data_IF_067214873390
#
_entry.id   IF_067214873390
#
_cell.length_a   1.000
_cell.length_b   1.000
_cell.length_c   1.000
_cell.angle_alpha   90.00
_cell.angle_beta   90.00
_cell.angle_gamma   90.00
#
_symmetry.space_group_name_H-M   'P 1'
#
loop_
_entity.id
_entity.type
_entity.pdbx_description
1 polymer ?
#
# COMPACT_ATOMS: atom_id res chain seq x y z
N UNK A 1 -2.19 -20.71 -21.61
CA UNK A 1 -3.59 -19.80 -22.04
C UNK A 1 -3.35 -18.27 -21.57
N UNK A 2 -3.17 -17.31 -22.82
CA UNK A 2 -2.86 -15.83 -22.60
C UNK A 2 -4.29 -14.61 -22.95
N UNK A 3 -4.48 -13.67 -22.53
CA UNK A 3 -5.51 -13.23 -23.57
C UNK A 3 -5.47 -13.01 -24.78
N UNK A 4 -6.43 -13.24 -25.86
CA UNK A 4 -6.18 -12.52 -27.10
C UNK A 4 -5.63 -11.26 -27.45
N UNK A 5 -5.82 -10.08 -26.45
CA UNK A 5 -5.48 -8.72 -26.63
C UNK A 5 -5.23 -8.42 -25.02
N UNK A 6 -4.73 -7.10 -24.69
CA UNK A 6 -4.59 -6.63 -23.72
C UNK A 6 -5.84 -6.21 -22.63
N UNK A 7 -6.10 -6.52 -21.81
CA UNK A 7 -7.02 -6.31 -20.90
C UNK A 7 -7.07 -4.71 -20.21
N UNK A 8 -7.68 -3.75 -20.54
CA UNK A 8 -7.76 -2.22 -19.60
C UNK A 8 -7.86 -2.07 -18.45
N UNK A 9 -7.35 -2.91 -17.37
CA UNK A 9 -7.99 -2.66 -16.00
C UNK A 9 -7.81 -1.32 -15.17
N UNK A 10 -7.39 -0.12 -15.59
CA UNK A 10 -7.88 1.15 -15.36
C UNK A 10 -7.61 2.14 -16.55
N UNK A 11 -7.96 2.96 -16.36
CA UNK A 11 -7.99 4.66 -16.95
C UNK A 11 -7.88 5.70 -15.82
N UNK A 12 -6.61 6.29 -16.23
CA UNK A 12 -5.84 7.22 -15.55
C UNK A 12 -6.34 9.02 -16.21
N UNK A 13 -5.95 9.96 -15.33
CA UNK A 13 -6.63 11.09 -15.23
C UNK A 13 -5.67 11.68 -16.73
N UNK A 14 -6.30 11.44 -17.69
CA UNK A 14 -6.01 12.51 -19.13
C UNK A 14 -5.30 13.82 -18.75
N UNK A 15 -4.08 13.97 -19.97
CA UNK A 15 -3.43 15.28 -19.24
C UNK A 15 -4.55 16.09 -20.19
N UNK A 16 -5.93 16.18 -20.92
CA UNK A 16 -6.52 17.35 -21.54
C UNK A 16 -7.84 16.69 -21.63
N UNK A 17 -8.73 17.12 -21.07
CA UNK A 17 -10.15 16.97 -20.88
C UNK A 17 -11.15 16.94 -22.48
N UNK A 18 -10.63 16.83 -23.41
CA UNK A 18 -11.12 16.95 -24.00
C UNK A 18 -12.16 15.70 -25.06
N UNK A 19 -11.49 14.04 -24.21
CA UNK A 19 -12.59 13.07 -24.89
C UNK A 19 -13.40 13.02 -23.57
N UNK A 20 -15.07 13.24 -23.53
CA UNK A 20 -16.06 12.38 -22.53
C UNK A 20 -15.62 10.74 -22.20
N UNK A 21 -15.53 10.17 -23.03
CA UNK A 21 -15.22 8.83 -23.01
C UNK A 21 -14.12 7.96 -21.87
N UNK A 22 -12.95 8.78 -22.44
CA UNK A 22 -11.90 8.79 -20.79
C UNK A 22 -11.77 9.00 -19.91
N UNK A 23 -12.69 10.58 -20.00
CA UNK A 23 -13.35 11.26 -18.50
C UNK A 23 -14.46 10.01 -17.85
N UNK A 24 -15.37 9.30 -19.01
CA UNK A 24 -16.31 8.44 -18.31
C UNK A 24 -15.08 7.30 -17.72
N UNK A 25 -14.49 6.90 -18.24
CA UNK A 25 -13.22 5.41 -17.79
C UNK A 25 -12.96 5.99 -16.53
N UNK A 26 -11.98 7.17 -16.63
CA UNK A 26 -11.25 7.24 -15.61
C UNK A 26 -12.35 7.46 -14.12
N UNK A 27 -13.67 8.39 -14.28
CA UNK A 27 -14.33 8.71 -13.16
C UNK A 27 -15.07 7.06 -12.76
N UNK A 28 -14.68 5.86 -13.73
CA UNK A 28 -15.34 4.58 -13.19
C UNK A 28 -14.13 4.14 -12.46
N UNK A 29 -13.31 4.04 -12.63
CA UNK A 29 -11.98 3.57 -11.71
C UNK A 29 -12.60 3.50 -10.13
N UNK A 30 -12.58 2.07 -9.36
CA UNK A 30 -12.62 1.91 -7.91
C UNK A 30 -11.90 1.73 -7.38
N UNK A 31 -12.02 2.73 -6.35
CA UNK A 31 -10.86 2.44 -4.99
C UNK A 31 -11.62 2.02 -4.04
N UNK A 32 -10.94 0.80 -3.29
CA UNK A 32 -10.99 0.61 -1.96
C UNK A 32 -9.97 -0.01 -1.11
N UNK A 33 -10.45 -0.04 0.32
CA UNK A 33 -9.43 0.08 1.40
C UNK A 33 -10.30 -1.10 1.67
N UNK A 34 -9.98 -2.59 2.44
CA UNK A 34 -10.61 -3.44 2.96
C UNK A 34 -9.60 -3.48 4.17
N UNK A 35 -10.25 -3.53 5.56
CA UNK A 35 -9.53 -4.39 7.09
C UNK A 35 -9.77 -5.97 7.01
N UNK A 36 -8.47 -6.09 7.31
CA UNK A 36 -8.01 -7.08 8.08
C UNK A 36 -8.42 -8.21 7.08
N UNK A 37 -7.57 -8.46 5.68
CA UNK A 37 -7.91 -9.47 4.77
C UNK A 37 -6.69 -10.20 4.92
N UNK A 38 -7.41 -11.62 5.28
CA UNK A 38 -6.95 -13.09 5.31
C UNK A 38 -6.20 -13.35 3.70
N UNK A 39 -5.19 -13.31 3.90
CA UNK A 39 -4.56 -13.27 2.61
C UNK A 39 -3.65 -14.68 2.53
N UNK A 40 -3.09 -14.95 3.59
CA UNK A 40 -2.30 -16.00 3.15
C UNK A 40 -2.60 -17.66 3.06
N UNK A 41 -1.67 -18.40 1.67
CA UNK A 41 -2.14 -19.46 1.72
C UNK A 41 -1.39 -20.45 2.63
N UNK A 42 -0.14 -19.82 3.13
CA UNK A 42 0.62 -20.70 4.07
C UNK A 42 0.20 -20.58 4.89
N UNK A 43 -0.90 -19.59 5.85
CA UNK A 43 -1.46 -19.37 7.11
C UNK A 43 -2.63 -18.57 7.11
N UNK A 44 -3.15 -19.57 7.56
CA UNK A 44 -4.74 -19.43 6.96
C UNK A 44 -5.75 -17.94 7.98
N UNK A 45 -4.98 -18.05 9.49
CA UNK A 45 -5.36 -16.89 10.55
C UNK A 45 -4.45 -15.65 9.87
N UNK A 46 -3.69 -15.59 9.01
CA UNK A 46 -2.85 -14.43 8.98
C UNK A 46 -3.63 -13.23 8.28
N UNK A 47 -3.48 -11.89 8.51
CA UNK A 47 -4.24 -11.18 8.03
C UNK A 47 -4.08 -9.90 7.96
N UNK A 48 -3.72 -8.83 7.04
CA UNK A 48 -3.40 -7.67 6.90
C UNK A 48 -3.89 -6.57 7.12
N UNK A 49 -3.78 -5.69 8.19
CA UNK A 49 -4.51 -4.91 8.36
C UNK A 49 -5.42 -4.14 7.73
N UNK A 50 -4.61 -3.63 6.23
CA UNK A 50 -5.35 -2.73 5.52
C UNK A 50 -4.54 -3.19 3.82
N UNK A 51 -5.66 -3.24 3.16
CA UNK A 51 -5.35 -3.53 1.83
C UNK A 51 -5.50 -2.53 1.04
N UNK A 52 -5.24 -1.41 0.02
CA UNK A 52 -5.68 -0.65 -0.42
C UNK A 52 -5.91 -1.52 -2.48
N UNK A 53 -6.85 -1.55 -3.22
CA UNK A 53 -7.47 -2.31 -4.15
C UNK A 53 -8.33 -1.14 -5.43
N UNK A 54 -7.61 -0.83 -6.56
CA UNK A 54 -7.76 -0.65 -7.63
C UNK A 54 -8.45 -1.50 -8.61
N UNK A 55 -9.85 -1.21 -8.60
CA UNK A 55 -10.84 -2.44 -9.70
C UNK A 55 -10.48 -4.05 -9.37
N UNK A 56 -10.10 -4.15 -8.04
CA UNK A 56 -10.17 -5.48 -7.56
C UNK A 56 -8.77 -5.79 -7.64
N UNK A 57 -7.99 -4.86 -7.82
CA UNK A 57 -6.25 -5.52 -7.66
C UNK A 57 -5.46 -4.73 -6.64
N UNK A 58 -5.24 -6.10 -6.00
CA UNK A 58 -4.57 -4.83 -4.98
C UNK A 58 -3.29 -4.62 -5.42
N UNK A 59 -2.93 -3.03 -4.85
CA UNK A 59 -2.10 -2.08 -5.41
C UNK A 59 -1.29 -1.45 -3.76
N UNK A 60 -1.40 -1.59 -2.85
CA UNK A 60 -1.07 -1.51 -1.41
C UNK A 60 -1.56 -2.09 -0.34
N UNK A 61 -0.53 -2.67 0.65
CA UNK A 61 -0.78 -3.20 1.85
C UNK A 61 -0.19 -2.57 2.81
N UNK A 62 -0.92 -2.15 4.10
CA UNK A 62 -0.77 -1.23 5.00
C UNK A 62 -0.59 -2.45 6.56
N UNK A 63 0.33 -2.09 7.64
CA UNK A 63 0.21 -2.84 8.89
C UNK A 63 0.28 -1.79 9.60
N UNK A 64 -0.76 -1.50 10.71
CA UNK A 64 -1.01 -0.40 11.57
C UNK A 64 -0.23 -0.83 13.04
N UNK A 65 0.44 0.79 13.62
CA UNK A 65 0.62 0.03 15.02
C UNK A 65 0.24 1.39 15.92
N UNK A 66 0.32 1.35 17.01
CA UNK A 66 -0.15 2.43 18.33
C UNK A 66 1.13 2.51 19.05
N UNK A 67 1.16 3.89 18.96
CA UNK A 67 2.86 4.36 19.50
C UNK A 67 3.11 4.24 21.03
N UNK A 68 1.69 4.05 21.26
CA UNK A 68 1.56 3.57 23.27
C UNK A 68 2.37 2.28 23.71
N UNK A 69 2.21 0.77 22.64
CA UNK A 69 2.86 0.00 22.46
C UNK A 69 3.80 -0.41 21.75
N UNK A 70 3.61 -0.18 20.53
CA UNK A 70 4.37 -0.60 19.73
C UNK A 70 4.86 0.44 18.57
N UNK A 71 6.02 0.50 17.83
CA UNK A 71 6.84 2.15 17.08
C UNK A 71 6.00 1.04 15.71
N UNK A 72 6.77 2.04 14.65
CA UNK A 72 6.64 1.81 13.27
C UNK A 72 7.52 0.46 12.65
N UNK A 73 8.61 -0.05 13.89
CA UNK A 73 9.81 -0.76 13.54
C UNK A 73 8.81 -1.57 13.83
N UNK A 74 8.06 -2.55 14.89
CA UNK A 74 7.44 -3.58 15.08
C UNK A 74 6.39 -3.56 13.49
N UNK A 75 5.99 -2.37 12.93
CA UNK A 75 5.12 -3.10 11.72
C UNK A 75 6.24 -3.72 10.75
N UNK A 76 7.38 -2.84 10.63
CA UNK A 76 8.11 -3.16 9.34
C UNK A 76 8.80 -4.97 10.02
N UNK A 77 8.82 -5.44 11.79
CA UNK A 77 9.45 -6.44 11.90
C UNK A 77 8.62 -7.35 11.15
N UNK A 78 7.38 -6.90 11.97
CA UNK A 78 5.81 -8.33 10.88
C UNK A 78 6.04 -8.85 9.43
N UNK A 79 6.31 -7.22 8.79
CA UNK A 79 6.66 -7.66 7.40
C UNK A 79 7.53 -8.24 7.12
N UNK A 80 8.90 -8.46 7.67
CA UNK A 80 10.23 -8.91 7.44
C UNK A 80 10.25 -10.23 8.37
N UNK A 81 9.28 -10.70 9.25
CA UNK A 81 9.53 -12.14 9.86
C UNK A 81 8.68 -12.67 9.80
N UNK A 82 7.31 -11.99 9.62
CA UNK A 82 5.66 -12.89 9.77
C UNK A 82 5.15 -12.59 8.88
N UNK A 83 5.50 -11.93 7.06
CA UNK A 83 5.06 -11.77 6.34
C UNK A 83 5.63 -12.25 4.88
N UNK A 84 6.70 -13.09 5.04
CA UNK A 84 7.42 -13.83 4.09
C UNK A 84 6.53 -14.11 3.06
N UNK A 85 6.85 -13.19 1.59
CA UNK A 85 6.65 -13.54 0.32
C UNK A 85 6.50 -14.66 -0.36
N UNK A 86 7.70 -15.32 0.48
CA UNK A 86 7.37 -17.15 -0.38
C UNK A 86 8.59 -17.72 0.84
N UNK A 87 7.49 -18.32 1.92
CA UNK A 87 8.08 -19.14 3.09
C UNK A 87 8.53 -20.12 2.41
N UNK A 88 9.48 -20.93 3.45
CA UNK A 88 10.54 -22.15 2.40
C UNK A 88 9.42 -23.37 2.79
N UNK A 89 9.55 -24.08 1.61
CA UNK A 89 8.42 -25.41 1.76
C UNK A 89 6.70 -24.59 0.86
N UNK A 90 6.39 -23.77 0.93
CA UNK A 90 5.39 -23.18 1.24
C UNK A 90 5.12 -22.67 -0.30
N UNK A 91 3.87 -21.64 -0.40
CA UNK A 91 3.60 -21.72 -1.91
C UNK A 91 4.03 -19.83 -1.84
N UNK A 92 3.95 -18.74 -2.92
CA UNK A 92 4.13 -17.66 -2.96
C UNK A 92 3.00 -17.10 -2.40
N UNK A 93 3.33 -16.16 -1.73
CA UNK A 93 2.07 -15.14 -1.01
C UNK A 93 1.48 -14.01 -1.96
N UNK A 94 0.11 -14.28 -2.22
CA UNK A 94 -0.40 -13.93 -3.71
C UNK A 94 -0.30 -12.20 -3.77
N UNK A 95 -0.51 -11.61 -2.35
CA UNK A 95 -0.20 -10.38 -2.16
C UNK A 95 1.05 -9.81 -2.08
N UNK A 96 1.46 -10.01 -1.20
CA UNK A 96 3.26 -10.33 -0.97
C UNK A 96 4.11 -10.38 -1.78
N UNK A 97 4.26 -11.37 -3.07
CA UNK A 97 5.15 -11.39 -3.61
C UNK A 97 5.21 -10.92 -4.93
N UNK A 98 6.71 -10.53 -5.52
CA UNK A 98 6.79 -10.00 -6.49
C UNK A 98 8.02 -11.02 -7.44
N UNK A 99 7.21 -10.86 -9.11
CA UNK A 99 6.66 -9.67 -9.40
C UNK A 99 4.55 -10.08 -8.90
N UNK A 100 3.87 -9.24 -9.00
CA UNK A 100 2.50 -9.74 -8.86
C UNK A 100 1.48 -9.52 -7.82
N UNK A 101 2.23 -9.29 -6.73
CA UNK A 101 1.63 -8.59 -5.35
C UNK A 101 1.56 -7.22 -5.68
N UNK A 102 1.00 -6.53 -4.59
CA UNK A 102 0.89 -5.26 -4.11
C UNK A 102 2.53 -4.42 -4.20
N UNK A 103 1.77 -3.00 -5.18
CA UNK A 103 3.05 -2.61 -5.64
C UNK A 103 4.29 -1.80 -4.21
N UNK A 104 3.47 -1.67 -2.72
CA UNK A 104 4.00 -1.20 -2.30
C UNK A 104 3.48 -1.14 -0.37
N UNK A 105 4.00 -1.50 0.25
CA UNK A 105 3.69 -1.93 1.49
C UNK A 105 4.13 -0.95 2.69
N UNK A 106 3.13 -0.53 3.18
CA UNK A 106 3.39 0.29 4.17
C UNK A 106 3.48 -0.06 5.53
N UNK A 107 4.36 0.35 6.56
CA UNK A 107 4.49 -0.05 7.94
C UNK A 107 3.88 1.19 8.55
N UNK A 108 2.87 1.68 9.47
CA UNK A 108 2.10 3.00 9.78
C UNK A 108 2.57 2.62 11.67
N UNK A 109 3.12 4.21 12.00
CA UNK A 109 2.56 4.10 13.21
C UNK A 109 1.35 5.46 13.57
N UNK A 110 1.14 6.35 14.88
CA UNK A 110 0.59 7.46 15.45
C UNK A 110 1.55 8.62 14.40
N UNK A 111 2.67 8.39 14.46
CA UNK A 111 4.27 9.40 14.31
C UNK A 111 4.58 9.03 13.07
N UNK A 112 4.84 7.91 12.13
CA UNK A 112 5.62 7.55 11.67
C UNK A 112 5.18 6.62 10.81
N UNK A 113 5.76 6.59 9.20
CA UNK A 113 5.22 6.06 8.17
C UNK A 113 6.47 5.59 7.64
N UNK A 114 6.66 3.82 7.07
CA UNK A 114 8.00 3.79 6.62
C UNK A 114 7.02 2.87 5.50
N UNK A 115 8.02 2.32 3.94
CA UNK A 115 7.53 1.77 3.21
C UNK A 115 8.82 0.85 1.79
N UNK A 116 7.96 -0.27 1.62
CA UNK A 116 8.91 -0.95 1.00
C UNK A 116 8.04 -1.12 -0.41
N UNK A 117 8.66 -1.25 -1.37
CA UNK A 117 7.97 -1.51 -2.64
C UNK A 117 8.41 -3.02 -3.15
N UNK A 118 9.37 -3.89 -2.53
CA UNK A 118 9.13 -5.35 -2.71
C UNK A 118 9.56 -6.07 -1.20
N UNK A 119 8.99 -6.73 -0.64
CA UNK A 119 9.53 -7.60 0.84
C UNK A 119 10.50 -8.58 -0.14
N UNK A 120 11.27 -9.05 1.14
CA UNK A 120 12.55 -10.17 0.97
C UNK A 120 12.85 -10.50 2.08
N UNK A 121 11.62 -10.92 2.47
CA UNK A 121 11.57 -11.60 4.62
C UNK A 121 12.81 -10.59 5.34
N UNK A 122 13.81 -11.32 5.78
CA UNK A 122 14.26 -10.48 6.56
C UNK A 122 15.50 -9.45 5.92
N UNK A 123 15.58 -9.90 4.83
CA UNK A 123 16.36 -8.75 3.33
C UNK A 123 15.65 -7.58 3.12
N UNK A 124 14.21 -7.32 3.69
CA UNK A 124 13.25 -6.86 3.01
C UNK A 124 13.81 -4.65 3.85
N UNK A 125 14.53 -4.25 2.31
CA UNK A 125 14.35 -2.64 2.85
C UNK A 125 13.23 -1.53 3.40
N UNK A 126 12.79 -1.25 4.28
CA UNK A 126 12.28 -0.35 4.52
C UNK A 126 12.47 1.46 4.43
N UNK A 127 12.08 2.15 3.70
CA UNK A 127 12.77 3.28 3.62
C UNK A 127 11.60 4.38 4.27
N UNK A 128 12.00 5.69 5.30
CA UNK A 128 11.06 6.56 5.81
C UNK A 128 10.27 7.07 4.94
N UNK A 129 9.09 7.24 4.65
CA UNK A 129 7.96 8.09 3.85
C UNK A 129 7.08 9.09 4.16
N UNK A 130 8.32 9.77 5.52
CA UNK A 130 8.00 10.90 6.72
C UNK A 130 7.72 12.30 5.65
N UNK A 131 7.39 13.27 6.09
CA UNK A 131 7.13 14.46 5.41
C UNK A 131 8.39 15.69 6.34
N UNK A 132 8.99 14.71 7.07
CA UNK A 132 10.23 15.42 7.59
C UNK A 132 9.75 17.04 8.54
N UNK A 133 10.13 17.46 9.34
CA UNK A 133 9.98 18.41 10.39
C UNK A 133 10.84 18.87 10.73
N UNK A 134 10.78 20.65 10.50
CA UNK A 134 11.86 21.76 10.47
C UNK A 134 12.95 21.58 9.81
N UNK A 135 13.19 20.57 8.59
CA UNK A 135 14.36 20.57 8.16
C UNK A 135 15.11 19.17 8.53
N UNK A 136 14.21 17.92 9.96
CA UNK A 136 14.83 16.71 10.29
C UNK A 136 13.86 15.82 9.75
N UNK A 137 14.00 14.74 9.68
CA UNK A 137 13.11 13.39 9.87
C UNK A 137 12.15 13.83 10.69
N UNK A 138 11.85 12.89 10.34
CA UNK A 138 10.08 12.47 10.93
C UNK A 138 8.69 13.28 10.48
N UNK A 139 7.67 13.39 10.97
CA UNK A 139 6.32 13.86 10.68
C UNK A 139 6.90 15.26 11.82
N UNK A 140 6.47 16.14 11.39
CA UNK A 140 5.30 17.58 12.40
C UNK A 140 4.57 16.97 13.09
N UNK A 141 3.88 17.29 14.40
CA UNK A 141 2.62 16.74 15.07
C UNK A 141 1.86 17.53 14.53
N UNK A 142 0.55 16.84 14.71
CA UNK A 142 -0.59 17.22 14.17
C UNK A 142 -1.84 17.83 15.38
N UNK A 143 -1.64 18.39 15.77
CA UNK A 143 -2.77 19.37 16.99
C UNK A 143 -3.98 18.66 16.58
N UNK A 144 -4.62 18.52 15.23
CA UNK A 144 -6.26 17.76 15.17
C UNK A 144 -6.42 15.98 15.08
N UNK A 145 -4.70 15.55 15.34
CA UNK A 145 -5.03 14.11 14.74
C UNK A 145 -3.56 13.55 15.07
N UNK A 146 -3.33 12.39 14.31
CA UNK A 146 -1.76 11.97 13.89
C UNK A 146 -0.86 12.09 13.07
N UNK A 147 0.32 12.56 13.53
CA UNK A 147 1.10 12.87 12.55
C UNK A 147 1.23 12.72 11.41
N UNK A 148 1.03 11.05 11.03
CA UNK A 148 0.16 10.55 9.63
C UNK A 148 -0.50 10.47 9.10
N UNK A 149 -1.18 11.38 9.44
CA UNK A 149 -2.53 11.42 8.86
C UNK A 149 -2.55 12.22 7.39
N UNK A 150 -1.91 12.67 7.26
CA UNK A 150 -1.34 12.71 5.37
C UNK A 150 -1.24 11.55 4.71
N UNK A 151 -1.27 10.53 5.47
CA UNK A 151 -0.99 9.63 4.59
C UNK A 151 -2.59 8.90 3.93
N UNK A 152 -3.50 8.90 4.84
CA UNK A 152 -5.10 9.22 4.12
C UNK A 152 -5.77 10.02 3.77
N UNK A 153 -5.07 11.76 4.29
CA UNK A 153 -5.84 12.84 3.71
C UNK A 153 -4.87 13.34 2.22
N UNK A 154 -3.82 12.74 2.26
CA UNK A 154 -3.23 13.44 0.71
C UNK A 154 -2.70 12.21 0.04
N UNK A 155 -1.99 11.10 0.63
CA UNK A 155 -1.35 10.51 0.05
C UNK A 155 -2.63 9.56 -0.89
N UNK A 156 -3.39 8.77 0.04
CA UNK A 156 -4.44 7.37 -0.45
C UNK A 156 -5.82 8.43 -0.86
N UNK A 157 -5.37 9.90 -0.73
CA UNK A 157 -6.78 10.81 -1.55
C UNK A 157 -6.93 10.27 -2.95
N UNK A 158 -7.88 9.66 -3.29
CA UNK A 158 -8.37 9.26 -4.76
C UNK A 158 -7.69 10.00 -5.71
N UNK A 159 -7.75 10.98 -6.08
CA UNK A 159 -6.96 11.63 -7.17
C UNK A 159 -5.30 11.65 -6.94
N UNK A 160 -5.39 12.00 -5.84
CA UNK A 160 -3.27 11.78 -5.52
C UNK A 160 -3.32 10.13 -5.92
N UNK A 161 -3.83 9.22 -5.11
CA UNK A 161 -3.74 8.04 -5.36
C UNK A 161 -3.59 7.24 -6.80
N UNK A 162 -4.50 7.90 -7.73
CA UNK A 162 -4.49 7.37 -8.93
C UNK A 162 -3.37 8.17 -10.35
N UNK A 163 -3.15 9.31 -9.45
CA UNK A 163 -1.52 9.76 -10.22
C UNK A 163 -0.69 8.98 -9.62
N UNK A 164 -0.36 9.02 -8.73
CA UNK A 164 0.78 7.82 -8.18
C UNK A 164 0.75 6.59 -8.56
N UNK A 165 -0.26 5.97 -8.93
CA UNK A 165 -0.21 4.71 -9.50
C UNK A 165 0.29 4.62 -11.26
N UNK A 166 0.18 6.32 -11.73
CA UNK A 166 -0.38 5.99 -13.18
C UNK A 166 1.78 6.25 -13.56
N UNK A 167 2.33 6.76 -12.60
CA UNK A 167 3.70 6.84 -13.20
C UNK A 167 4.64 5.56 -12.88
#
# INVERSE_FOLDING_TARGET
MGLPAPLELAQFKPALAINPAIQAKYAANRLRVVRQVKHSPNAQHDALDLVLFLNGIAVATAELKSDFTQSVHDAVDQYRFDRHPQPKGGVLEPLLGFPGGALVHFAVSQSEVMMSTRLAGPATTFLPFNRGNEGGAGNAPNPDGFATAYLWEEVWARESWLDILHR
#
